data_IF_356919575889
#
_entry.id   IF_356919575889
#
_cell.length_a   1.000
_cell.length_b   1.000
_cell.length_c   1.000
_cell.angle_alpha   90.00
_cell.angle_beta   90.00
_cell.angle_gamma   90.00
#
_symmetry.space_group_name_H-M   'P 1'
#
loop_
_entity.id
_entity.type
_entity.pdbx_description
1 polymer ?
#
# COMPACT_ATOMS: atom_id res chain seq x y z
N UNK A 1 4.53 7.81 1.78
CA UNK A 1 3.19 7.46 1.01
C UNK A 1 2.38 8.17 1.76
N UNK A 2 0.76 8.42 1.03
CA UNK A 2 -0.35 8.68 1.74
C UNK A 2 -0.83 7.80 2.30
N UNK A 3 -1.11 7.67 3.84
CA UNK A 3 -1.66 6.67 4.27
C UNK A 3 -3.08 6.08 3.69
N UNK A 4 -3.93 6.97 3.19
CA UNK A 4 -4.94 6.54 2.57
C UNK A 4 -4.90 5.51 1.00
N UNK A 5 -3.51 6.47 0.60
CA UNK A 5 -3.04 5.04 -0.27
C UNK A 5 -2.67 3.32 0.43
N UNK A 6 -1.91 3.55 1.29
CA UNK A 6 -1.32 2.49 1.62
C UNK A 6 -2.54 1.38 2.21
N UNK A 7 -3.61 2.01 3.41
CA UNK A 7 -4.74 1.56 3.71
C UNK A 7 -5.52 0.92 2.32
N UNK A 8 -5.62 1.77 1.04
CA UNK A 8 -6.82 1.45 0.23
C UNK A 8 -5.51 0.04 -0.40
N UNK A 9 -4.52 0.40 -0.33
CA UNK A 9 -4.10 -1.20 -1.31
C UNK A 9 -4.00 -2.01 -0.40
N UNK A 10 -3.82 -2.27 1.09
CA UNK A 10 -3.69 -2.89 2.21
C UNK A 10 -5.79 -3.81 2.09
N UNK A 11 -6.60 -2.78 2.01
CA UNK A 11 -7.87 -3.58 1.82
C UNK A 11 -8.02 -4.17 0.68
N UNK A 12 -7.62 -3.60 -0.29
CA UNK A 12 -7.70 -3.97 -1.77
C UNK A 12 -6.88 -5.63 -2.34
N UNK A 13 -5.99 -5.83 -1.27
CA UNK A 13 -5.27 -7.25 -1.11
C UNK A 13 -5.77 -8.08 -0.29
N UNK A 14 -6.60 -7.42 0.98
CA UNK A 14 -7.62 -8.95 1.73
C UNK A 14 -8.02 -9.48 1.02
N UNK A 15 -9.05 -9.64 -0.27
CA UNK A 15 -10.14 -10.29 -1.09
C UNK A 15 -8.59 -11.25 -1.55
N UNK A 16 -8.18 -10.92 -2.69
CA UNK A 16 -6.88 -12.14 -3.10
C UNK A 16 -6.19 -12.90 -2.05
N UNK A 17 -5.85 -12.12 -0.75
CA UNK A 17 -5.48 -13.02 0.29
C UNK A 17 -5.79 -14.35 0.92
N UNK A 18 -7.16 -13.76 0.75
CA UNK A 18 -8.27 -15.08 1.87
C UNK A 18 -8.50 -16.01 0.30
N UNK A 19 -8.62 -15.65 -0.69
CA UNK A 19 -9.04 -16.79 -1.68
C UNK A 19 -7.88 -17.41 -2.11
N UNK A 20 -6.95 -16.94 -2.02
CA UNK A 20 -5.64 -17.75 -2.54
C UNK A 20 -5.37 -18.76 -1.25
N UNK A 21 -5.23 -18.14 -0.03
CA UNK A 21 -5.44 -18.97 1.36
C UNK A 21 -6.10 -20.09 1.60
N UNK A 22 -7.31 -19.76 1.10
CA UNK A 22 -9.00 -20.94 0.91
C UNK A 22 -8.33 -21.76 0.20
N UNK A 23 -7.41 -21.92 -0.89
CA UNK A 23 -7.32 -22.60 -2.04
C UNK A 23 -6.09 -23.19 -1.78
N UNK A 24 -4.94 -22.85 -1.14
CA UNK A 24 -3.77 -23.14 -0.20
C UNK A 24 -4.20 -24.77 0.44
N UNK A 25 -5.28 -24.39 1.40
CA UNK A 25 -6.20 -25.03 2.26
C UNK A 25 -6.79 -25.86 1.78
N UNK A 26 -7.33 -26.41 0.91
CA UNK A 26 -8.29 -27.09 -0.43
C UNK A 26 -7.46 -27.97 -0.94
N UNK A 27 -6.17 -27.30 -1.29
CA UNK A 27 -5.02 -28.27 -1.78
C UNK A 27 -4.11 -29.15 -1.23
N UNK A 28 -3.72 -28.62 -0.33
CA UNK A 28 -2.76 -29.15 0.77
C UNK A 28 -3.21 -29.91 2.35
N UNK A 29 -4.56 -29.35 3.12
CA UNK A 29 -5.16 -29.67 4.14
C UNK A 29 -4.18 -29.51 4.95
N UNK A 30 -2.87 -28.55 5.20
CA UNK A 30 -1.52 -28.51 5.83
C UNK A 30 -1.55 -26.89 6.82
N UNK A 31 -1.28 -27.16 7.54
CA UNK A 31 -1.05 -26.03 8.00
C UNK A 31 0.70 -24.98 7.51
N UNK A 32 1.09 -25.60 7.11
CA UNK A 32 2.93 -25.73 6.48
C UNK A 32 2.56 -24.42 5.08
N UNK A 33 1.77 -24.75 3.88
CA UNK A 33 1.76 -23.96 3.11
C UNK A 33 0.82 -22.24 3.40
N UNK A 34 -0.12 -22.90 4.82
CA UNK A 34 -0.50 -21.27 5.09
C UNK A 34 0.60 -20.60 5.87
N UNK A 35 1.26 -21.20 6.66
CA UNK A 35 2.40 -20.40 7.11
C UNK A 35 3.60 -19.62 5.73
N UNK A 36 3.82 -20.45 5.04
CA UNK A 36 4.30 -19.75 3.75
C UNK A 36 4.03 -19.30 2.95
N UNK A 37 2.39 -18.77 2.95
CA UNK A 37 1.60 -17.67 2.19
C UNK A 37 1.22 -16.80 3.23
N UNK A 38 1.44 -16.82 4.39
CA UNK A 38 1.73 -15.55 5.17
C UNK A 38 2.81 -14.41 5.33
N UNK A 39 4.09 -15.58 5.08
CA UNK A 39 5.29 -14.98 4.93
C UNK A 39 5.20 -14.07 3.32
N UNK A 40 4.70 -15.02 2.33
CA UNK A 40 4.81 -14.55 1.11
C UNK A 40 3.75 -12.75 0.61
N UNK A 41 2.69 -12.95 1.36
CA UNK A 41 2.03 -11.44 1.56
C UNK A 41 2.34 -10.47 2.19
N UNK A 42 3.21 -10.97 3.65
CA UNK A 42 4.15 -9.72 4.34
C UNK A 42 5.10 -9.11 3.29
N UNK A 43 5.86 -10.51 2.80
CA UNK A 43 6.92 -9.58 1.78
C UNK A 43 6.12 -8.71 0.92
N UNK A 44 5.17 -9.34 -0.09
CA UNK A 44 4.47 -8.70 -1.19
C UNK A 44 4.09 -7.37 -0.39
N UNK A 45 3.15 -6.81 0.48
CA UNK A 45 2.66 -6.04 1.13
C UNK A 45 3.61 -4.97 1.53
N UNK A 46 5.09 -5.50 2.00
CA UNK A 46 5.84 -5.23 2.26
C UNK A 46 6.97 -4.39 1.11
N UNK A 47 6.82 -5.13 0.07
CA UNK A 47 7.63 -4.83 -0.84
C UNK A 47 6.81 -3.48 -1.82
N UNK A 48 5.07 -3.37 -2.06
CA UNK A 48 4.03 -2.12 -2.25
C UNK A 48 4.51 -1.30 -1.48
N UNK A 49 4.87 -1.29 -0.23
CA UNK A 49 4.74 0.00 1.09
C UNK A 49 6.03 0.15 0.31
N UNK A 50 6.77 -0.78 0.46
CA UNK A 50 8.36 0.22 0.57
C UNK A 50 8.96 0.70 -1.08
N UNK A 51 7.82 0.89 -2.33
CA UNK A 51 7.66 1.31 -3.33
C UNK A 51 8.29 2.64 -3.61
N UNK A 52 9.34 2.90 -3.58
CA UNK A 52 10.28 4.64 -4.07
C UNK A 52 9.36 5.16 -4.90
N UNK A 53 7.66 5.69 -4.66
CA UNK A 53 7.52 6.48 -5.44
C UNK A 53 7.58 7.98 -5.04
N UNK A 54 8.47 8.83 -5.43
CA UNK A 54 8.73 9.98 -5.36
C UNK A 54 7.06 11.01 -5.88
N UNK A 55 7.02 11.22 -4.40
CA UNK A 55 5.76 11.85 -4.55
C UNK A 55 6.25 13.68 -4.76
N UNK A 56 6.38 13.82 -6.07
CA UNK A 56 6.81 14.89 -6.66
C UNK A 56 5.24 15.53 -5.90
N UNK A 57 5.01 16.31 -5.11
CA UNK A 57 4.38 17.79 -4.72
C UNK A 57 5.04 18.46 -5.09
N UNK A 58 5.08 19.17 -6.19
CA UNK A 58 5.77 20.07 -6.56
C UNK A 58 4.71 21.45 -5.90
N UNK A 59 5.80 22.40 -5.38
CA UNK A 59 4.83 23.44 -5.13
C UNK A 59 4.21 23.87 -6.09
N UNK A 60 3.32 25.01 -5.51
CA UNK A 60 2.50 26.46 -6.12
C UNK A 60 1.12 26.13 -5.16
N UNK A 61 1.07 27.04 -3.64
CA UNK A 61 1.00 28.44 -4.44
C UNK A 61 0.98 29.16 -2.66
N UNK A 62 1.99 29.20 -2.02
CA UNK A 62 2.37 30.35 -1.36
C UNK A 62 2.90 31.49 -2.33
N UNK A 63 2.71 32.79 -2.02
CA UNK A 63 3.33 33.76 -3.20
C UNK A 63 2.36 34.63 -3.61
N UNK A 64 0.84 34.49 -3.65
CA UNK A 64 0.61 35.87 -4.17
C UNK A 64 -0.32 36.49 -3.44
N UNK A 65 -0.10 36.71 -2.07
CA UNK A 65 -0.99 37.66 -0.83
C UNK A 65 0.10 38.25 -0.38
N UNK A 66 0.85 38.68 -0.55
CA UNK A 66 1.90 39.62 -0.08
C UNK A 66 3.18 40.60 -0.88
N UNK A 67 2.61 41.20 -2.44
CA UNK A 67 2.93 42.28 -2.85
C UNK A 67 2.26 42.95 -3.33
N UNK A 68 1.41 43.56 -2.55
CA UNK A 68 0.73 45.28 -3.06
C UNK A 68 0.58 46.05 -1.59
N UNK A 69 1.65 46.77 -1.15
CA UNK A 69 1.68 47.66 -0.76
C UNK A 69 2.36 49.20 -1.74
N UNK A 70 1.09 49.55 -1.86
CA UNK A 70 0.97 50.81 -2.43
C UNK A 70 -0.53 51.94 -2.40
N UNK A 71 -0.44 52.45 -1.76
CA UNK A 71 -0.23 54.34 -1.60
C UNK A 71 -1.21 54.63 -2.63
#
# INVERSE_FOLDING_TARGET
MDIFRRIGIGIVMIVPTFVIAGALWSLFHSWIPIVIWVLVVAAFVAGLISGKFPRSSSSSEESHLSAHPSA
#
